data_IF_405095714287
#
_entry.id   IF_405095714287
#
_cell.length_a   1.000
_cell.length_b   1.000
_cell.length_c   1.000
_cell.angle_alpha   90.00
_cell.angle_beta   90.00
_cell.angle_gamma   90.00
#
_symmetry.space_group_name_H-M   'P 1'
#
loop_
_entity.id
_entity.type
_entity.pdbx_description
1 polymer ?
#
# COMPACT_ATOMS: atom_id res chain seq x y z
N UNK A 1 0.75 25.74 9.20
CA UNK A 1 1.20 24.88 8.39
C UNK A 1 0.76 24.05 6.63
N UNK A 2 0.91 23.26 6.06
CA UNK A 2 0.52 22.58 4.79
C UNK A 2 -0.03 21.59 4.87
N UNK A 3 -1.19 21.88 3.93
CA UNK A 3 -1.97 20.58 3.57
C UNK A 3 -1.93 19.53 2.82
N UNK A 4 -1.05 18.90 2.95
CA UNK A 4 -0.63 17.95 2.16
C UNK A 4 -1.44 16.56 1.94
N UNK A 5 -1.30 16.26 0.37
CA UNK A 5 -2.05 14.89 0.24
C UNK A 5 -1.14 13.37 -0.06
N UNK A 6 -1.31 12.76 0.52
CA UNK A 6 -0.50 11.33 1.09
C UNK A 6 -0.50 9.77 0.11
N UNK A 7 -0.13 9.29 -0.90
CA UNK A 7 -0.83 8.52 -1.59
C UNK A 7 0.14 7.34 -0.85
N UNK A 8 -0.30 6.12 -0.16
CA UNK A 8 0.88 5.16 -0.08
C UNK A 8 0.35 3.70 -0.16
N UNK A 9 0.84 2.93 -1.02
CA UNK A 9 1.06 1.35 -1.12
C UNK A 9 0.71 0.78 -0.16
N UNK A 10 0.49 -0.66 0.39
CA UNK A 10 0.05 -1.35 1.08
C UNK A 10 0.07 -2.58 0.61
N UNK A 11 0.99 -3.45 0.58
CA UNK A 11 1.46 -5.04 -0.42
C UNK A 11 1.82 -5.94 0.71
N UNK A 12 1.46 -7.64 0.61
CA UNK A 12 2.09 -8.15 1.32
C UNK A 12 3.40 -8.82 0.78
N UNK A 13 4.36 -8.60 2.05
CA UNK A 13 5.93 -9.00 1.63
C UNK A 13 5.74 -10.40 0.50
N UNK A 14 7.06 -9.93 -0.08
CA UNK A 14 7.51 -11.81 -0.97
C UNK A 14 7.22 -12.62 0.24
N UNK A 15 6.97 -14.12 -0.16
CA UNK A 15 6.73 -15.01 0.39
C UNK A 15 6.05 -15.17 1.42
N UNK A 16 5.02 -14.38 1.49
CA UNK A 16 3.57 -14.48 2.55
C UNK A 16 2.76 -14.71 1.98
N UNK A 17 1.45 -15.61 2.60
CA UNK A 17 0.70 -16.68 1.66
C UNK A 17 -0.26 -15.25 1.16
N UNK A 18 -0.27 -15.12 0.19
CA UNK A 18 -1.74 -13.99 -0.19
C UNK A 18 -2.83 -15.02 -0.31
N UNK A 19 -3.96 -15.28 0.62
CA UNK A 19 -5.30 -16.02 -0.02
C UNK A 19 -5.73 -15.21 -1.29
N UNK A 20 -6.10 -14.05 -1.29
CA UNK A 20 -6.65 -13.42 -1.63
C UNK A 20 -6.33 -13.02 -2.96
N UNK A 21 -5.05 -13.08 -3.52
CA UNK A 21 -4.28 -12.86 -4.91
C UNK A 21 -4.26 -14.33 -5.24
N UNK A 22 -4.11 -15.54 -4.69
CA UNK A 22 -3.89 -16.58 -4.85
C UNK A 22 -5.16 -16.44 -5.18
N UNK A 23 -6.25 -16.65 -4.91
CA UNK A 23 -7.79 -16.64 -5.55
C UNK A 23 -8.03 -15.98 -6.92
N UNK A 24 -7.25 -14.54 -6.87
CA UNK A 24 -7.73 -14.31 -8.10
C UNK A 24 -7.19 -14.59 -9.07
N UNK A 25 -5.59 -14.90 -9.06
CA UNK A 25 -4.36 -15.80 -9.77
C UNK A 25 -5.48 -17.05 -10.54
N UNK A 26 -6.29 -17.94 -9.99
CA UNK A 26 -6.52 -18.90 -9.79
C UNK A 26 -8.24 -18.81 -10.94
N UNK A 27 -8.67 -17.30 -10.68
CA UNK A 27 -10.19 -17.06 -11.32
C UNK A 27 -9.21 -16.51 -13.09
N UNK A 28 -8.29 -16.06 -12.98
CA UNK A 28 -7.80 -15.40 -14.34
C UNK A 28 -7.48 -16.31 -15.24
N UNK A 29 -6.77 -17.60 -14.48
CA UNK A 29 -6.19 -18.73 -15.46
C UNK A 29 -7.55 -19.76 -15.95
N UNK A 30 -8.82 -19.62 -15.14
CA UNK A 30 -9.81 -20.13 -15.57
C UNK A 30 -10.63 -19.78 -16.89
N UNK A 31 -10.25 -18.29 -16.40
CA UNK A 31 -11.28 -17.39 -17.54
C UNK A 31 -10.00 -17.36 -19.19
N UNK A 32 -8.93 -18.13 -18.88
CA UNK A 32 -8.60 -18.33 -20.22
C UNK A 32 -6.98 -17.36 -20.34
N UNK A 33 -6.60 -16.75 -19.13
CA UNK A 33 -5.72 -15.74 -19.16
C UNK A 33 -4.28 -16.82 -18.37
N UNK A 34 -3.66 -17.54 -18.99
CA UNK A 34 -2.86 -18.43 -19.32
C UNK A 34 -1.50 -18.23 -18.71
N UNK A 35 -0.62 -17.04 -19.43
CA UNK A 35 0.02 -15.81 -18.48
C UNK A 35 0.44 -15.74 -16.85
N UNK A 36 -0.55 -15.55 -16.23
CA UNK A 36 -0.56 -15.28 -14.85
C UNK A 36 0.00 -16.49 -14.12
N UNK A 37 1.33 -15.57 -13.94
CA UNK A 37 1.90 -16.29 -12.89
C UNK A 37 1.87 -16.39 -11.09
N UNK A 38 1.63 -15.15 -11.02
CA UNK A 38 1.17 -14.44 -9.35
C UNK A 38 0.13 -13.67 -9.85
N UNK A 39 -0.53 -13.33 -8.50
CA UNK A 39 -1.52 -11.79 -8.13
C UNK A 39 -1.19 -11.79 -7.00
N UNK A 40 -1.22 -10.44 -6.18
CA UNK A 40 -0.88 -10.19 -5.31
C UNK A 40 -1.80 -8.99 -4.76
N UNK A 41 -2.78 -8.62 -3.95
CA UNK A 41 -3.66 -7.92 -3.45
C UNK A 41 -3.13 -7.19 -2.18
N UNK A 42 -3.16 -6.00 -2.58
CA UNK A 42 -2.69 -4.84 -1.55
C UNK A 42 -3.73 -3.74 -1.25
N UNK A 43 -3.42 -2.86 -0.85
CA UNK A 43 -4.15 -1.29 -0.48
C UNK A 43 -3.56 -0.41 -1.04
N UNK A 44 -4.54 0.98 -1.17
CA UNK A 44 -3.89 2.26 -1.89
C UNK A 44 -4.90 3.28 -0.97
N UNK A 45 -4.21 3.70 0.47
CA UNK A 45 -4.34 4.77 1.31
C UNK A 45 -3.85 5.95 0.47
N UNK A 46 -5.49 6.86 0.80
CA UNK A 46 -4.91 8.54 0.39
C UNK A 46 -4.88 9.39 2.15
N UNK A 47 -3.79 9.95 2.49
CA UNK A 47 -3.88 10.35 3.82
C UNK A 47 -3.93 12.07 3.73
N UNK A 48 -4.59 12.65 3.90
CA UNK A 48 -4.73 14.37 3.92
C UNK A 48 -4.52 14.61 5.40
N UNK A 49 -3.40 15.71 5.55
CA UNK A 49 -2.66 15.47 6.83
C UNK A 49 -2.33 17.32 6.72
N UNK A 50 -2.13 17.22 8.05
CA UNK A 50 -1.57 19.22 8.16
C UNK A 50 0.22 18.51 8.64
N UNK A 51 0.91 19.65 8.05
CA UNK A 51 2.47 19.54 8.55
C UNK A 51 3.24 20.94 8.58
N UNK A 52 4.36 20.83 9.06
CA UNK A 52 4.80 22.31 8.98
C UNK A 52 5.73 21.80 6.98
N UNK A 53 6.10 20.80 6.81
CA UNK A 53 7.19 20.90 5.12
C UNK A 53 6.15 19.50 4.85
N UNK A 54 7.40 18.88 3.78
CA UNK A 54 6.88 17.26 3.03
C UNK A 54 8.11 16.73 3.92
N UNK A 55 8.90 16.75 4.75
CA UNK A 55 9.86 16.29 5.22
C UNK A 55 8.60 15.73 6.50
N UNK A 56 8.24 16.31 7.23
CA UNK A 56 7.22 16.67 8.75
C UNK A 56 6.36 15.49 8.46
N UNK A 57 5.49 15.59 7.40
CA UNK A 57 4.49 14.85 6.47
C UNK A 57 4.52 13.34 6.57
N UNK A 58 5.79 13.08 6.01
CA UNK A 58 6.70 11.97 5.24
C UNK A 58 6.57 11.14 6.91
N UNK A 59 7.38 11.76 7.51
CA UNK A 59 7.52 10.98 8.75
C UNK A 59 6.22 10.77 9.57
N UNK A 60 5.06 11.80 9.69
CA UNK A 60 4.35 11.40 10.32
C UNK A 60 3.19 10.18 9.73
N UNK A 61 3.20 10.32 8.38
CA UNK A 61 2.48 9.22 7.87
C UNK A 61 3.14 7.81 7.84
N UNK A 62 4.42 8.20 7.67
CA UNK A 62 5.45 7.08 7.86
C UNK A 62 4.92 5.93 9.38
N UNK A 63 4.74 6.64 10.06
CA UNK A 63 4.31 6.13 11.61
C UNK A 63 3.08 5.98 11.47
N UNK A 64 2.04 6.79 10.98
CA UNK A 64 0.88 5.74 10.93
C UNK A 64 0.69 4.75 10.59
N UNK A 65 1.40 4.56 8.78
CA UNK A 65 1.54 3.06 8.61
C UNK A 65 1.55 2.33 9.55
N UNK A 66 3.09 2.46 10.52
CA UNK A 66 3.80 1.34 11.05
C UNK A 66 2.79 1.01 12.47
N UNK A 67 1.95 2.28 12.62
CA UNK A 67 0.70 1.89 14.06
C UNK A 67 -0.37 1.02 13.90
N UNK A 68 -0.98 1.45 12.50
CA UNK A 68 -2.15 1.37 12.00
C UNK A 68 -2.51 0.76 10.69
N UNK A 69 -1.84 1.49 9.51
CA UNK A 69 -2.49 1.33 7.92
C UNK A 69 -2.16 -0.21 7.69
N UNK A 70 -0.51 -0.31 8.29
CA UNK A 70 -0.04 -1.27 7.14
C UNK A 70 0.19 -2.91 8.52
N UNK A 71 -0.04 -4.19 8.21
CA UNK A 71 0.71 -4.86 9.40
C UNK A 71 2.01 -5.10 9.00
N UNK A 72 2.89 -4.72 10.18
CA UNK A 72 4.33 -4.75 9.82
C UNK A 72 5.05 -6.38 9.63
N UNK A 73 4.05 -7.34 10.04
CA UNK A 73 4.98 -8.47 10.00
C UNK A 73 4.44 -8.89 8.88
N UNK A 74 3.40 -8.79 8.22
CA UNK A 74 3.15 -9.57 6.94
C UNK A 74 2.99 -8.40 5.61
N UNK A 75 3.11 -6.97 5.74
CA UNK A 75 2.92 -6.05 4.99
C UNK A 75 4.43 -5.31 4.77
N UNK A 76 4.74 -5.07 3.76
CA UNK A 76 5.37 -3.79 2.92
C UNK A 76 4.50 -2.37 2.71
N UNK A 77 5.00 -1.36 3.19
CA UNK A 77 4.12 0.29 2.72
C UNK A 77 5.31 1.00 2.16
N UNK A 78 5.08 1.72 1.50
CA UNK A 78 5.77 2.89 0.49
C UNK A 78 4.58 3.98 0.10
N UNK A 79 5.47 5.28 0.11
CA UNK A 79 4.58 6.51 0.03
C UNK A 79 5.36 6.98 -1.26
N UNK A 80 4.34 6.86 -2.32
CA UNK A 80 3.86 7.32 -3.43
C UNK A 80 4.13 8.27 -4.05
N UNK A 81 3.26 8.78 -3.56
CA UNK A 81 3.29 10.17 -3.90
C UNK A 81 2.90 11.15 -2.59
N UNK A 82 3.75 12.54 -2.66
CA UNK A 82 3.56 13.62 -1.19
C UNK A 82 2.94 14.49 -2.44
N UNK A 83 1.84 15.61 -1.81
CA UNK A 83 1.57 16.83 -2.79
C UNK A 83 0.94 17.76 -2.09
N UNK A 84 1.25 18.79 -1.87
CA UNK A 84 0.35 19.98 -1.39
C UNK A 84 -1.12 20.42 -2.29
N UNK A 85 -1.55 20.71 -0.92
CA UNK A 85 -3.06 20.83 -1.31
C UNK A 85 -3.42 22.49 -1.15
#
# INVERSE_FOLDING_TARGET
>A
MTRYRVSVEIKPRDGILDPQGKAVADALRTLGFAGVQDVHVGRYIVVDADAANEVGVRESVGAMCKKLLANPVVEDFAITRVEPL
#
